data_IF_622741876887
#
_entry.id   IF_622741876887
#
_cell.length_a   1.000
_cell.length_b   1.000
_cell.length_c   1.000
_cell.angle_alpha   90.00
_cell.angle_beta   90.00
_cell.angle_gamma   90.00
#
_symmetry.space_group_name_H-M   'P 1'
#
loop_
_entity.id
_entity.type
_entity.pdbx_description
1 polymer ?
#
# COMPACT_ATOMS: atom_id res chain seq x y z
N UNK A 1 -21.69 0.03 -15.11
CA UNK A 1 -21.21 1.62 -14.47
C UNK A 1 -22.49 2.40 -13.67
N UNK A 2 -23.96 3.22 -15.11
CA UNK A 2 -24.28 4.13 -14.37
C UNK A 2 -25.49 3.72 -13.17
N UNK A 3 -25.98 2.20 -12.93
CA UNK A 3 -26.26 1.91 -11.73
C UNK A 3 -25.07 1.95 -10.03
N UNK A 4 -23.78 1.88 -10.68
CA UNK A 4 -23.39 2.14 -9.67
C UNK A 4 -22.94 3.77 -9.11
N UNK A 5 -23.12 4.28 -9.97
CA UNK A 5 -22.76 5.95 -9.63
C UNK A 5 -24.42 6.49 -9.26
N UNK A 6 -25.69 5.68 -9.60
CA UNK A 6 -27.04 6.41 -8.93
C UNK A 6 -26.75 5.54 -7.42
N UNK A 7 -26.29 4.58 -6.90
CA UNK A 7 -26.18 4.01 -5.71
C UNK A 7 -25.11 4.95 -4.24
N UNK A 8 -23.63 5.13 -5.55
CA UNK A 8 -22.97 6.00 -4.97
C UNK A 8 -23.53 7.34 -4.09
N UNK A 9 -24.49 8.16 -5.35
CA UNK A 9 -25.03 9.26 -4.92
C UNK A 9 -26.14 9.12 -4.06
N UNK A 10 -26.92 7.88 -3.61
CA UNK A 10 -27.90 7.84 -2.93
C UNK A 10 -27.22 7.78 -1.75
N UNK A 11 -26.02 6.63 -1.27
CA UNK A 11 -25.21 6.44 0.10
C UNK A 11 -24.82 7.71 0.20
N UNK A 12 -24.04 8.53 -0.53
CA UNK A 12 -23.56 9.65 -0.37
C UNK A 12 -24.13 10.99 0.48
N UNK A 13 -25.71 10.62 0.45
CA UNK A 13 -26.85 11.70 1.26
C UNK A 13 -26.81 11.52 2.98
N UNK A 14 -25.99 10.55 2.81
CA UNK A 14 -25.86 9.94 4.44
C UNK A 14 -25.23 8.78 4.83
N UNK A 15 -24.11 8.11 4.58
CA UNK A 15 -22.98 6.94 4.59
C UNK A 15 -23.24 6.62 6.01
N UNK A 16 -23.52 7.28 6.91
CA UNK A 16 -23.70 7.00 8.33
C UNK A 16 -25.28 5.43 8.38
N UNK A 17 -26.20 6.63 8.01
CA UNK A 17 -27.73 5.52 7.85
C UNK A 17 -27.47 4.75 6.89
N UNK A 18 -27.02 5.04 6.02
CA UNK A 18 -27.09 3.92 4.66
C UNK A 18 -25.78 2.88 5.05
N UNK A 19 -24.87 2.82 5.77
CA UNK A 19 -23.90 1.74 6.54
C UNK A 19 -24.93 0.76 7.07
N UNK A 20 -25.73 1.77 8.25
CA UNK A 20 -26.58 1.18 9.44
C UNK A 20 -27.71 0.23 8.68
N UNK A 21 -28.51 1.01 7.66
CA UNK A 21 -29.75 -0.19 6.90
C UNK A 21 -29.10 -0.97 6.39
N UNK A 22 -27.93 -1.14 5.89
CA UNK A 22 -27.53 -2.02 4.96
C UNK A 22 -26.68 -3.30 6.01
N UNK A 23 -26.34 -2.73 7.61
CA UNK A 23 -25.60 -4.04 8.32
C UNK A 23 -26.98 -4.20 9.52
N UNK A 24 -28.07 -3.93 9.20
CA UNK A 24 -29.37 -3.82 10.27
C UNK A 24 -30.14 -5.36 8.97
N UNK A 25 -29.73 -5.21 8.12
CA UNK A 25 -30.50 -6.60 6.99
C UNK A 25 -29.63 -8.02 7.24
N UNK A 26 -30.30 -8.66 7.44
CA UNK A 26 -30.42 -10.01 8.13
C UNK A 26 -29.37 -10.56 7.13
N UNK A 27 -28.78 -10.48 6.13
CA UNK A 27 -27.74 -10.81 5.17
C UNK A 27 -26.60 -9.95 4.86
N UNK A 28 -26.42 -9.36 5.79
CA UNK A 28 -24.85 -8.21 5.73
C UNK A 28 -23.58 -9.13 6.01
N UNK A 29 -22.69 -9.44 5.03
CA UNK A 29 -21.62 -10.51 4.93
C UNK A 29 -20.56 -9.49 6.19
N UNK A 30 -19.73 -10.01 7.17
CA UNK A 30 -18.88 -9.50 7.88
C UNK A 30 -17.57 -8.85 7.20
N UNK A 31 -17.57 -7.63 7.33
CA UNK A 31 -16.69 -6.94 6.92
C UNK A 31 -15.89 -5.82 7.37
N UNK A 32 -15.34 -5.35 7.29
CA UNK A 32 -14.54 -4.46 8.41
C UNK A 32 -15.29 -3.05 8.25
N UNK A 33 -15.32 -2.52 9.65
CA UNK A 33 -16.44 -1.21 9.68
C UNK A 33 -15.89 0.00 8.76
N UNK A 34 -14.54 0.05 8.68
CA UNK A 34 -13.85 1.27 8.48
C UNK A 34 -13.81 0.84 6.40
N UNK A 35 -14.01 -0.20 6.07
CA UNK A 35 -14.00 -0.77 4.78
C UNK A 35 -15.83 -0.42 4.07
N UNK A 36 -16.26 -0.56 5.25
CA UNK A 36 -17.73 -0.04 4.75
C UNK A 36 -18.13 0.83 3.86
N UNK A 37 -17.54 1.87 4.99
CA UNK A 37 -17.15 3.46 4.47
C UNK A 37 -16.68 3.21 3.33
N UNK A 38 -15.79 2.57 3.10
CA UNK A 38 -14.56 2.99 1.35
C UNK A 38 -15.70 2.14 0.29
N UNK A 39 -16.46 1.27 0.91
CA UNK A 39 -17.43 0.49 -0.49
C UNK A 39 -18.44 1.59 -0.78
N UNK A 40 -19.16 2.43 0.42
CA UNK A 40 -20.12 2.91 0.57
C UNK A 40 -20.35 4.79 -0.19
N UNK A 41 -18.99 4.90 -0.17
CA UNK A 41 -18.09 6.44 -1.10
C UNK A 41 -17.69 5.93 -1.61
N UNK A 42 -17.45 4.65 -2.69
CA UNK A 42 -17.21 4.59 -3.65
C UNK A 42 -15.33 4.80 -3.85
N UNK A 43 -14.79 4.22 -2.63
CA UNK A 43 -12.92 4.34 -2.48
C UNK A 43 -12.47 3.16 -2.38
N UNK A 44 -11.65 3.27 -3.05
CA UNK A 44 -10.69 1.57 -3.21
C UNK A 44 -10.41 0.85 -1.43
N UNK A 45 -11.26 -0.28 -1.58
CA UNK A 45 -11.28 -0.90 -0.30
C UNK A 45 -9.41 -1.24 -0.16
N UNK A 46 -9.21 -1.64 1.50
CA UNK A 46 -8.19 -2.00 1.87
C UNK A 46 -8.01 -3.27 2.01
N UNK A 47 -7.16 -4.38 1.64
CA UNK A 47 -7.14 -5.86 1.43
C UNK A 47 -6.13 -6.36 2.57
N UNK A 48 -5.19 -5.11 2.94
CA UNK A 48 -4.51 -5.61 3.81
C UNK A 48 -5.29 -5.19 5.28
N UNK A 49 -6.57 -4.65 5.26
CA UNK A 49 -7.60 -4.23 6.39
C UNK A 49 -8.53 -5.70 7.00
N UNK A 50 -8.82 -5.52 5.51
CA UNK A 50 -10.03 -6.69 5.27
C UNK A 50 -9.56 -8.10 5.51
N UNK A 51 -8.03 -8.42 5.37
CA UNK A 51 -7.47 -9.59 5.78
C UNK A 51 -7.05 -9.88 7.47
N UNK A 52 -6.55 -8.63 7.55
CA UNK A 52 -6.33 -8.46 9.40
C UNK A 52 -8.01 -8.45 10.21
N UNK A 53 -8.64 -7.83 9.91
CA UNK A 53 -10.18 -8.10 9.98
C UNK A 53 -10.69 -9.68 10.87
N UNK A 54 -10.02 -10.55 9.79
CA UNK A 54 -10.83 -11.57 10.28
C UNK A 54 -10.20 -12.48 11.03
N UNK A 55 -8.97 -12.21 11.55
CA UNK A 55 -7.72 -12.47 12.74
C UNK A 55 -8.33 -11.53 13.92
N UNK A 56 -8.47 -10.35 13.93
CA UNK A 56 -9.36 -9.40 14.88
C UNK A 56 -10.67 -10.08 15.86
N UNK A 57 -10.14 -10.64 16.87
CA UNK A 57 -11.41 -10.74 18.03
C UNK A 57 -11.79 -9.73 18.83
N UNK A 58 -11.23 -8.23 18.57
CA UNK A 58 -12.11 -6.87 18.56
C UNK A 58 -12.82 -6.62 17.70
N UNK A 59 -13.91 -5.79 18.15
CA UNK A 59 -14.71 -5.04 16.84
C UNK A 59 -13.46 -3.99 16.53
N UNK A 60 -13.58 -3.31 15.27
CA UNK A 60 -13.13 -2.38 15.09
C UNK A 60 -13.26 -1.17 15.54
N UNK A 61 -13.29 -0.70 16.92
CA UNK A 61 -14.02 0.16 17.43
C UNK A 61 -13.24 1.58 17.67
N UNK A 62 -13.89 2.44 17.37
CA UNK A 62 -12.84 3.68 17.66
C UNK A 62 -13.16 3.98 19.13
N UNK A 63 -12.30 3.48 19.97
CA UNK A 63 -12.01 4.15 21.45
C UNK A 63 -11.31 5.42 21.38
N UNK A 64 -12.42 6.45 21.39
CA UNK A 64 -12.01 8.16 22.16
C UNK A 64 -12.00 7.71 23.76
N UNK A 65 -11.30 7.67 24.04
CA UNK A 65 -11.17 8.35 25.32
C UNK A 65 -10.66 9.74 25.80
N UNK A 66 -11.35 10.17 26.64
CA UNK A 66 -11.11 11.53 26.92
C UNK A 66 -10.57 11.40 28.13
N UNK A 67 -9.04 12.26 28.16
CA UNK A 67 -8.26 12.45 29.11
C UNK A 67 -8.47 14.17 29.75
N UNK A 68 -9.31 14.71 29.99
CA UNK A 68 -9.58 16.13 30.60
C UNK A 68 -9.73 16.57 29.35
N UNK A 69 -9.12 17.88 28.71
CA UNK A 69 -9.25 18.65 27.77
C UNK A 69 -9.25 18.12 26.60
N UNK A 70 -8.64 16.84 26.38
CA UNK A 70 -8.05 16.41 25.32
C UNK A 70 -8.88 15.55 24.66
N UNK A 71 -9.14 15.08 23.76
CA UNK A 71 -9.67 13.98 23.12
C UNK A 71 -8.45 12.92 22.37
N UNK A 72 -7.69 12.02 22.78
CA UNK A 72 -6.96 11.06 22.08
C UNK A 72 -7.82 9.85 21.38
N UNK A 73 -7.90 10.66 20.00
CA UNK A 73 -8.58 9.27 19.27
C UNK A 73 -7.28 8.43 18.79
N UNK A 74 -7.66 7.65 19.04
CA UNK A 74 -6.80 6.45 18.31
C UNK A 74 -6.91 5.88 17.38
N UNK A 75 -6.49 6.26 16.26
CA UNK A 75 -6.81 6.17 14.66
C UNK A 75 -6.31 4.40 14.16
N UNK A 76 -6.97 3.83 14.01
CA UNK A 76 -7.20 2.45 13.05
C UNK A 76 -5.61 1.30 13.62
N UNK A 77 -6.19 0.31 14.20
CA UNK A 77 -5.38 -0.72 14.59
C UNK A 77 -4.50 -0.88 12.89
N UNK A 78 -3.57 -0.83 13.22
CA UNK A 78 -2.35 -1.37 11.62
C UNK A 78 -2.71 -2.70 11.70
N UNK A 79 -3.33 -3.57 10.26
CA UNK A 79 -3.24 -4.64 9.64
C UNK A 79 -2.57 -5.39 10.36
N UNK A 80 -3.01 -6.53 11.37
CA UNK A 80 -1.85 -7.41 12.13
C UNK A 80 -1.08 -8.44 11.45
N UNK A 81 -2.26 -8.22 10.05
CA UNK A 81 -2.02 -9.56 8.78
C UNK A 81 -1.23 -8.28 7.83
N UNK A 82 -0.69 -8.01 6.95
CA UNK A 82 -1.11 -7.76 5.70
C UNK A 82 -0.86 -8.83 4.65
N UNK A 83 -1.66 -8.96 3.48
CA UNK A 83 -1.80 -9.60 2.40
C UNK A 83 -0.54 -9.73 1.78
N UNK A 84 0.10 -10.59 1.71
CA UNK A 84 1.52 -11.42 1.29
C UNK A 84 1.67 -12.34 -0.14
N UNK A 85 0.87 -13.12 -0.43
CA UNK A 85 0.39 -14.12 -1.32
C UNK A 85 -0.61 -14.11 -2.12
N UNK A 86 -0.58 -15.12 -3.30
CA UNK A 86 -2.06 -15.16 -3.66
C UNK A 86 -2.97 -16.08 -3.03
N UNK A 87 -2.75 -16.86 -2.08
CA UNK A 87 -3.78 -17.02 -1.31
C UNK A 87 -4.37 -16.09 -0.06
N UNK A 88 -3.69 -15.27 0.40
CA UNK A 88 -4.28 -14.67 1.47
C UNK A 88 -4.82 -13.12 0.74
N UNK A 89 -4.69 -13.12 -0.90
CA UNK A 89 -5.29 -12.09 -1.54
C UNK A 89 -6.64 -12.82 -1.92
N UNK A 90 -6.58 -14.02 -2.37
CA UNK A 90 -7.83 -14.77 -2.67
C UNK A 90 -9.19 -14.32 -1.62
N UNK A 91 -8.37 -14.75 -0.47
CA UNK A 91 -9.29 -15.09 0.60
C UNK A 91 -9.71 -13.22 1.45
N UNK A 92 -9.04 -12.48 0.88
CA UNK A 92 -9.38 -11.25 1.25
C UNK A 92 -10.18 -10.20 0.00
N UNK A 93 -9.90 -10.85 -1.10
CA UNK A 93 -10.65 -10.48 -2.05
C UNK A 93 -12.05 -11.12 -2.22
N UNK A 94 -11.88 -12.51 -1.69
CA UNK A 94 -13.63 -12.80 -2.00
C UNK A 94 -14.69 -12.35 -0.78
N UNK A 95 -14.15 -11.74 0.23
CA UNK A 95 -14.88 -11.19 1.49
C UNK A 95 -15.28 -10.06 0.50
N UNK A 96 -14.25 -9.00 0.18
CA UNK A 96 -14.49 -7.81 -0.78
C UNK A 96 -15.48 -8.09 -1.88
N UNK A 97 -15.63 -9.19 -2.36
CA UNK A 97 -16.78 -9.50 -3.34
C UNK A 97 -17.79 -9.28 -2.77
N UNK A 98 -17.89 -10.23 -1.72
CA UNK A 98 -19.21 -10.33 -1.09
C UNK A 98 -20.12 -8.98 -0.55
N UNK A 99 -19.00 -8.06 0.27
CA UNK A 99 -19.38 -6.76 0.94
C UNK A 99 -20.03 -6.22 -0.16
N UNK A 100 -18.76 -5.98 -1.57
CA UNK A 100 -19.18 -4.94 -2.49
C UNK A 100 -20.30 -5.34 -3.66
N UNK A 101 -20.85 -6.94 -3.41
CA UNK A 101 -21.50 -6.96 -4.54
C UNK A 101 -23.15 -6.89 -3.37
N UNK A 102 -23.34 -7.00 -2.33
CA UNK A 102 -24.02 -6.62 -0.87
C UNK A 102 -24.46 -5.35 -1.59
N UNK A 103 -23.78 -4.13 -1.21
CA UNK A 103 -23.77 -2.72 -1.32
C UNK A 103 -24.06 -2.81 -3.23
N UNK A 104 -23.43 -3.31 -3.87
CA UNK A 104 -24.17 -3.50 -5.93
C UNK A 104 -24.17 -4.14 -5.91
N UNK A 105 -25.09 -4.97 -6.30
CA UNK A 105 -26.03 -6.57 -6.36
C UNK A 105 -25.15 -6.29 -7.76
N UNK A 106 -25.06 -5.93 -8.88
CA UNK A 106 -25.10 -5.71 -10.37
C UNK A 106 -23.72 -5.33 -10.84
N UNK A 107 -22.96 -5.19 -9.36
CA UNK A 107 -21.23 -5.02 -10.11
C UNK A 107 -20.78 -6.54 -9.89
N UNK A 108 -21.00 -7.84 -9.22
CA UNK A 108 -20.61 -9.04 -9.12
C UNK A 108 -19.89 -9.55 -10.57
N UNK A 109 -20.45 -9.81 -11.49
CA UNK A 109 -19.32 -10.19 -13.01
C UNK A 109 -18.51 -9.48 -13.04
N UNK A 110 -18.46 -8.34 -12.28
CA UNK A 110 -17.50 -7.73 -13.08
C UNK A 110 -16.00 -7.50 -12.22
N UNK A 111 -16.49 -7.93 -10.65
CA UNK A 111 -15.59 -8.10 -9.76
C UNK A 111 -15.25 -9.55 -9.83
N UNK A 112 -15.65 -10.45 -9.99
CA UNK A 112 -15.62 -11.80 -10.26
C UNK A 112 -13.87 -12.04 -11.69
N UNK A 113 -14.79 -11.30 -12.79
CA UNK A 113 -13.75 -11.13 -14.06
C UNK A 113 -12.79 -10.43 -13.30
N UNK A 114 -12.52 -9.61 -12.92
CA UNK A 114 -10.94 -8.74 -12.09
C UNK A 114 -10.91 -10.25 -10.93
N UNK A 115 -11.39 -10.66 -10.42
CA UNK A 115 -10.89 -11.53 -9.47
C UNK A 115 -10.29 -13.09 -10.51
N UNK A 116 -10.62 -13.12 -11.53
CA UNK A 116 -9.77 -14.35 -12.36
C UNK A 116 -8.91 -13.97 -12.98
N UNK A 117 -8.33 -12.01 -13.31
CA UNK A 117 -7.64 -11.64 -13.96
C UNK A 117 -6.71 -11.40 -13.09
N UNK A 118 -6.42 -11.23 -11.87
CA UNK A 118 -5.68 -11.24 -10.76
C UNK A 118 -4.86 -12.36 -10.43
N UNK A 119 -5.79 -13.56 -10.60
CA UNK A 119 -5.48 -14.61 -10.09
C UNK A 119 -4.97 -15.36 -11.72
N UNK A 120 -5.04 -15.13 -13.04
CA UNK A 120 -4.27 -15.19 -13.51
C UNK A 120 -2.31 -14.95 -13.63
N UNK A 121 -2.73 -13.42 -13.35
CA UNK A 121 -1.59 -12.75 -13.14
C UNK A 121 -0.26 -13.62 -11.80
N UNK A 122 -1.47 -13.92 -10.67
CA UNK A 122 -0.68 -14.97 -9.96
C UNK A 122 0.43 -16.02 -10.56
N UNK A 123 -0.77 -16.72 -11.63
CA UNK A 123 0.00 -18.04 -12.01
C UNK A 123 0.93 -17.71 -13.36
N UNK A 124 0.70 -16.55 -14.21
CA UNK A 124 1.51 -16.38 -15.24
C UNK A 124 3.06 -15.41 -14.42
N UNK A 125 2.85 -15.21 -13.55
CA UNK A 125 4.65 -14.87 -12.60
C UNK A 125 5.16 -16.11 -11.77
N UNK A 126 6.73 -15.63 -11.57
CA UNK A 126 7.06 -16.12 -10.50
C UNK A 126 6.60 -16.04 -9.03
N UNK A 127 6.80 -16.72 -8.00
CA UNK A 127 6.65 -16.64 -6.92
C UNK A 127 6.90 -15.64 -6.09
N UNK A 128 7.93 -15.61 -6.84
CA UNK A 128 9.28 -14.27 -5.82
C UNK A 128 8.61 -12.59 -6.37
N UNK A 129 7.51 -12.81 -7.41
CA UNK A 129 7.32 -11.63 -8.31
C UNK A 129 5.33 -11.71 -7.53
N UNK A 130 5.32 -12.61 -6.91
CA UNK A 130 3.63 -12.35 -5.98
C UNK A 130 3.47 -10.71 -5.52
N UNK A 131 4.42 -9.88 -4.78
CA UNK A 131 4.22 -8.88 -4.55
C UNK A 131 4.08 -7.67 -5.22
N UNK A 132 4.38 -7.79 -6.61
CA UNK A 132 4.44 -6.88 -7.91
C UNK A 132 2.52 -7.29 -7.93
N UNK A 133 2.20 -8.04 -8.27
CA UNK A 133 0.64 -8.62 -8.66
C UNK A 133 -0.33 -7.50 -7.50
N UNK A 134 0.24 -7.97 -5.97
CA UNK A 134 -0.65 -7.31 -5.11
C UNK A 134 -0.56 -5.51 -5.37
N UNK A 135 0.24 -4.95 -5.83
CA UNK A 135 1.24 -3.75 -5.90
C UNK A 135 -0.05 -2.97 -6.61
N UNK A 136 0.15 -3.82 -7.97
CA UNK A 136 -0.59 -3.79 -9.53
C UNK A 136 -2.24 -3.87 -9.05
N UNK A 137 -2.67 -4.67 -8.38
CA UNK A 137 -4.28 -4.95 -8.16
C UNK A 137 -4.31 -3.53 -7.37
N UNK A 138 -3.40 -2.99 -6.31
CA UNK A 138 -4.09 -2.39 -5.59
C UNK A 138 -4.03 -0.38 -6.01
N UNK A 139 -2.95 -0.68 -7.13
CA UNK A 139 -2.88 0.37 -8.14
C UNK A 139 -4.06 0.87 -8.92
N UNK A 140 -4.63 -0.44 -9.34
CA UNK A 140 -5.37 -0.76 -10.52
C UNK A 140 -7.29 -0.07 -9.45
N UNK A 141 -7.01 -0.61 -8.06
CA UNK A 141 -8.56 -0.41 -7.65
C UNK A 141 -8.99 1.20 -6.91
N UNK A 142 -7.53 1.66 -6.99
CA UNK A 142 -6.95 3.16 -6.32
C UNK A 142 -7.21 3.92 -7.14
N UNK A 143 -7.09 3.43 -8.66
CA UNK A 143 -7.39 4.16 -10.17
C UNK A 143 -9.11 4.21 -10.43
N UNK A 144 -9.75 3.08 -11.03
CA UNK A 144 -11.07 2.73 -10.45
C UNK A 144 -12.08 3.46 -9.80
N UNK A 145 -11.66 3.38 -8.22
CA UNK A 145 -12.33 3.73 -7.32
C UNK A 145 -12.15 5.94 -7.77
N UNK A 146 -11.06 6.30 -7.96
CA UNK A 146 -10.55 7.91 -8.07
C UNK A 146 -11.81 8.12 -9.77
N UNK A 147 -11.53 7.26 -10.63
CA UNK A 147 -12.12 7.42 -11.82
C UNK A 147 -13.36 7.13 -11.80
N UNK A 148 -14.67 7.73 -12.17
CA UNK A 148 -15.88 7.39 -12.08
C UNK A 148 -16.29 6.63 -13.55
N UNK A 149 -15.75 6.53 -14.37
CA UNK A 149 -15.65 6.58 -16.01
C UNK A 149 -15.16 5.14 -16.54
N UNK A 150 -14.63 4.48 -15.64
CA UNK A 150 -13.70 3.45 -16.16
C UNK A 150 -14.26 2.15 -14.88
N UNK A 151 -14.57 1.01 -15.64
CA UNK A 151 -14.61 -0.24 -14.62
C UNK A 151 -13.57 -1.13 -14.24
N UNK A 152 -13.46 -2.31 -13.28
CA UNK A 152 -12.34 -3.40 -13.49
C UNK A 152 -12.15 -4.09 -13.95
N UNK A 153 -12.48 -4.05 -15.25
CA UNK A 153 -12.81 -4.81 -16.51
C UNK A 153 -12.54 -4.76 -17.74
N UNK A 154 -11.73 -3.34 -17.53
CA UNK A 154 -11.32 -2.14 -18.46
C UNK A 154 -9.89 -2.15 -18.36
N UNK A 155 -9.54 -3.52 -18.79
CA UNK A 155 -7.50 -3.72 -18.50
C UNK A 155 -7.18 -2.72 -19.51
N UNK A 156 -7.58 -2.46 -20.52
CA UNK A 156 -6.68 -1.63 -21.67
C UNK A 156 -6.58 0.08 -20.56
N UNK A 157 -7.74 0.44 -20.18
CA UNK A 157 -7.54 2.07 -19.41
C UNK A 157 -6.73 1.97 -18.25
N UNK A 158 -5.84 1.10 -17.89
CA UNK A 158 -4.84 1.10 -16.92
C UNK A 158 -3.63 -0.14 -16.87
N UNK A 159 -3.77 -0.18 -18.58
CA UNK A 159 -2.16 -1.02 -19.10
C UNK A 159 -0.88 -0.22 -18.69
N UNK A 160 -1.12 1.14 -18.55
CA UNK A 160 0.29 2.15 -17.75
C UNK A 160 0.38 1.12 -16.42
N UNK A 161 -0.21 0.83 -15.30
CA UNK A 161 -0.27 0.25 -14.31
C UNK A 161 0.60 -0.98 -14.48
N UNK A 162 -0.20 -1.86 -15.36
CA UNK A 162 0.56 -3.48 -15.75
C UNK A 162 2.03 -3.27 -15.92
N UNK A 163 2.51 -2.00 -17.18
CA UNK A 163 3.99 -1.75 -17.54
C UNK A 163 4.59 -0.99 -16.37
N UNK A 164 4.17 -0.61 -15.21
CA UNK A 164 4.61 0.54 -14.39
C UNK A 164 5.16 -1.35 -13.08
N UNK A 165 3.85 -1.71 -12.77
CA UNK A 165 4.35 -2.35 -11.56
C UNK A 165 4.76 -4.13 -12.39
N UNK A 166 4.46 -4.32 -13.41
CA UNK A 166 4.86 -6.18 -13.76
C UNK A 166 5.92 -6.38 -14.96
N UNK A 167 5.97 -5.19 -15.94
CA UNK A 167 6.70 -5.03 -16.96
C UNK A 167 8.49 -4.82 -16.61
N UNK A 168 9.19 -5.92 -16.49
CA UNK A 168 11.24 -5.44 -16.37
C UNK A 168 11.61 -4.17 -16.41
N UNK A 169 10.91 -3.63 -17.60
CA UNK A 169 11.25 -1.50 -17.76
C UNK A 169 10.54 -0.90 -17.17
N UNK A 170 9.40 -1.37 -16.27
CA UNK A 170 8.53 -0.60 -15.41
C UNK A 170 9.65 0.23 -13.78
N UNK A 171 8.93 1.42 -13.88
CA UNK A 171 9.47 2.22 -12.90
C UNK A 171 9.56 1.59 -11.44
N UNK A 172 9.16 0.73 -11.27
CA UNK A 172 8.63 0.06 -9.79
C UNK A 172 9.02 -1.16 -9.72
N UNK A 173 9.53 -1.91 -11.18
CA UNK A 173 10.51 -2.61 -10.94
C UNK A 173 12.25 -2.47 -11.13
N UNK A 174 12.21 -1.62 -11.58
CA UNK A 174 14.13 -0.78 -11.61
C UNK A 174 13.96 0.00 -10.14
N UNK A 175 13.11 0.53 -9.69
CA UNK A 175 13.00 1.42 -8.43
C UNK A 175 13.18 0.39 -7.18
N UNK A 176 13.58 -0.99 -7.29
CA UNK A 176 13.71 -2.19 -6.62
C UNK A 176 14.61 -2.85 -6.52
N UNK A 177 15.31 -3.12 -8.09
CA UNK A 177 16.89 -3.37 -8.26
C UNK A 177 17.75 -2.38 -8.05
N UNK A 178 17.13 -0.84 -7.97
CA UNK A 178 18.43 0.07 -7.69
C UNK A 178 18.35 0.23 -6.01
N UNK A 179 17.08 -0.35 -5.12
CA UNK A 179 17.15 -0.37 -3.84
C UNK A 179 18.08 -1.73 -3.39
N UNK A 180 17.87 -3.19 -3.82
CA UNK A 180 18.87 -3.77 -3.31
C UNK A 180 20.56 -3.62 -3.90
N UNK A 181 20.75 -2.74 -4.83
CA UNK A 181 21.74 -2.08 -5.00
C UNK A 181 22.17 -1.15 -4.34
N UNK A 182 21.44 -0.42 -3.54
CA UNK A 182 21.51 0.68 -2.24
C UNK A 182 21.62 0.26 -1.09
N UNK A 183 21.42 -1.80 -0.73
CA UNK A 183 21.74 -2.04 0.38
C UNK A 183 23.38 -2.44 1.05
N UNK A 184 23.94 -1.69 0.10
CA UNK A 184 25.29 -1.43 0.21
C UNK A 184 25.77 0.17 0.58
N UNK A 185 25.46 0.96 0.57
CA UNK A 185 25.07 2.40 0.74
C UNK A 185 24.09 2.88 2.03
N UNK A 186 24.54 2.64 3.11
CA UNK A 186 23.91 3.62 4.43
C UNK A 186 24.09 5.34 4.45
N UNK A 187 22.64 5.85 4.12
CA UNK A 187 22.45 7.11 4.22
C UNK A 187 21.19 6.96 5.19
N UNK A 188 21.52 6.43 6.82
CA UNK A 188 20.32 7.76 7.46
C UNK A 188 21.48 8.56 8.40
N UNK A 189 20.70 9.94 8.03
CA UNK A 189 21.14 11.16 8.55
C UNK A 189 20.08 10.94 10.23
N UNK A 190 20.67 10.85 11.26
CA UNK A 190 20.13 11.81 12.13
C UNK A 190 20.53 11.02 13.83
N UNK A 191 21.63 11.70 14.04
CA UNK A 191 22.06 11.67 15.84
C UNK A 191 21.44 10.63 16.55
N UNK A 192 23.01 9.74 17.03
CA UNK A 192 23.39 9.55 18.70
C UNK A 192 24.61 10.02 18.66
N UNK A 193 24.53 10.85 19.17
CA UNK A 193 26.58 11.53 20.02
C UNK A 193 27.01 10.38 21.02
N UNK A 194 27.74 9.65 20.52
CA UNK A 194 28.98 8.99 21.23
C UNK A 194 30.13 8.16 20.69
N UNK A 195 31.12 8.64 21.16
CA UNK A 195 32.53 9.19 20.57
C UNK A 195 33.25 7.74 20.23
N UNK A 196 34.18 7.78 18.98
CA UNK A 196 34.96 6.91 18.30
C UNK A 196 34.99 7.14 16.97
N UNK A 197 35.80 8.50 16.37
CA UNK A 197 36.21 8.20 15.03
C UNK A 197 36.86 7.26 14.60
N UNK A 198 36.12 6.23 13.79
CA UNK A 198 36.89 5.62 12.71
C UNK A 198 37.44 6.01 11.35
N UNK A 199 38.55 6.03 11.19
CA UNK A 199 39.73 6.83 10.37
C UNK A 199 38.51 5.92 9.14
N UNK A 200 38.04 7.04 8.05
CA UNK A 200 37.56 6.76 7.13
C UNK A 200 38.79 6.36 5.90
N UNK A 201 38.72 4.97 5.32
CA UNK A 201 39.85 4.55 4.71
C UNK A 201 40.16 5.69 3.05
N UNK A 202 39.14 6.39 2.72
CA UNK A 202 39.21 7.94 1.42
C UNK A 202 40.16 8.03 1.16
N UNK A 203 40.65 8.29 0.14
CA UNK A 203 41.84 10.13 0.24
C UNK A 203 41.01 10.62 0.52
N UNK A 204 41.53 11.83 0.82
CA UNK A 204 41.12 13.41 1.50
C UNK A 204 40.99 14.26 0.31
N UNK A 205 40.41 14.64 -0.23
CA UNK A 205 39.91 15.19 -2.03
C UNK A 205 40.74 16.77 -1.46
N UNK A 206 40.48 17.53 -0.23
CA UNK A 206 41.32 18.58 0.32
C UNK A 206 42.21 18.83 0.72
N UNK A 207 42.96 17.26 0.74
CA UNK A 207 44.63 17.46 0.95
C UNK A 207 44.85 17.11 -0.14
N UNK A 208 44.12 16.66 -1.24
CA UNK A 208 44.78 16.35 -2.49
C UNK A 208 44.63 17.66 -3.49
N UNK A 209 43.73 18.75 -2.93
CA UNK A 209 43.83 20.08 -3.63
C UNK A 209 44.24 20.87 -3.09
N UNK A 210 45.74 20.99 -2.04
CA UNK A 210 46.23 21.41 -1.01
C UNK A 210 45.43 22.66 -0.16
N UNK A 211 44.12 22.21 0.13
CA UNK A 211 42.87 23.17 0.96
C UNK A 211 42.90 22.24 2.40
N UNK A 212 43.52 21.23 2.99
CA UNK A 212 43.18 20.76 3.75
C UNK A 212 43.74 21.25 5.01
N UNK A 213 42.88 22.19 5.95
CA UNK A 213 43.90 22.48 7.39
C UNK A 213 43.59 21.19 8.39
N UNK A 214 43.71 19.88 8.44
CA UNK A 214 43.71 19.10 9.37
C UNK A 214 45.00 18.74 8.99
N UNK A 215 46.28 18.14 9.54
CA UNK A 215 47.33 17.61 9.62
C UNK A 215 46.68 15.91 9.58
N UNK A 216 48.09 15.17 8.95
CA UNK A 216 47.30 14.07 8.19
C UNK A 216 46.39 12.59 9.36
N UNK A 217 47.71 13.07 10.78
CA UNK A 217 47.06 12.28 12.12
C UNK A 217 45.54 12.61 12.78
N UNK A 218 45.34 13.61 12.52
CA UNK A 218 44.22 14.20 13.23
C UNK A 218 42.47 14.50 11.96
N UNK A 219 43.24 14.05 10.57
CA UNK A 219 42.29 13.96 9.39
C UNK A 219 41.74 13.15 9.51
N UNK A 220 40.13 13.22 9.41
CA UNK A 220 39.38 11.70 9.40
C UNK A 220 39.52 11.16 8.21
N UNK A 221 40.10 11.29 6.55
CA UNK A 221 40.64 10.90 5.73
C UNK A 221 41.50 10.49 5.58
N UNK A 222 42.36 10.06 4.66
CA UNK A 222 43.81 9.62 4.54
C UNK A 222 44.26 10.90 3.13
N UNK A 223 45.77 11.12 3.79
CA UNK A 223 46.33 12.07 3.04
C UNK A 223 47.17 10.94 2.43
N UNK A 224 46.81 10.94 1.00
CA UNK A 224 47.49 10.01 0.27
C UNK A 224 46.76 10.72 -1.26
N UNK A 225 47.79 10.31 -2.24
CA UNK A 225 47.47 11.09 -3.63
C UNK A 225 46.31 10.21 -4.64
N UNK A 226 45.39 10.85 -5.12
CA UNK A 226 44.41 10.71 -5.64
C UNK A 226 44.88 9.56 -6.80
N UNK A 227 45.64 9.63 -7.49
CA UNK A 227 46.30 9.96 -8.93
C UNK A 227 47.62 9.00 -8.96
N UNK A 228 47.62 8.65 -8.08
CA UNK A 228 49.20 7.60 -7.83
C UNK A 228 49.24 6.18 -6.77
#
# INVERSE_FOLDING_TARGET
>A
LRKTIRFLRAYAIDVRTAKNDLLNSASAPEFPDSEWSNVLRGRAIDLDRVFSGQYSLGRDEKRVEKLGSVEISHKSMVPSKSVGNSGDWTIAWQRAVEAMSYAFPHRRPELEAYGRHILGMFGALSPTLQQRVIDYDRAVRRRVAAKRDIMLTDIDHYADLKTQFIDSGGANVLGEETKVNKSSGSTSGAATRLGGSRRQEDPCRRWNNNACPSQASKCRYRHICLSC
#
